data_IF_880602474061
#
_entry.id   IF_880602474061
#
_cell.length_a   1.000
_cell.length_b   1.000
_cell.length_c   1.000
_cell.angle_alpha   90.00
_cell.angle_beta   90.00
_cell.angle_gamma   90.00
#
_symmetry.space_group_name_H-M   'P 1'
#
loop_
_entity.id
_entity.type
_entity.pdbx_description
1 polymer ?
#
# COMPACT_ATOMS: atom_id res chain seq x y z
N UNK A 1 -17.94 10.90 19.73
CA UNK A 1 -17.65 9.97 19.32
C UNK A 1 -17.47 9.43 17.89
N UNK A 2 -17.28 10.32 17.59
CA UNK A 2 -16.98 10.74 15.80
C UNK A 2 -15.40 11.57 15.25
N UNK A 3 -14.61 12.02 16.33
CA UNK A 3 -13.53 12.40 15.63
C UNK A 3 -12.38 11.83 15.95
N UNK A 4 -12.32 11.10 16.67
CA UNK A 4 -10.97 10.24 17.26
C UNK A 4 -10.93 8.82 16.09
N UNK A 5 -11.80 8.53 15.61
CA UNK A 5 -11.84 7.11 14.18
C UNK A 5 -10.91 7.86 13.40
N UNK A 6 -11.38 9.01 13.14
CA UNK A 6 -11.33 9.68 11.82
C UNK A 6 -9.57 10.50 11.88
N UNK A 7 -9.50 10.52 12.94
CA UNK A 7 -8.01 11.05 12.81
C UNK A 7 -6.85 9.34 13.14
N UNK A 8 -7.41 8.36 13.66
CA UNK A 8 -6.36 7.39 13.71
C UNK A 8 -6.50 6.63 12.13
N UNK A 9 -7.31 7.10 11.61
CA UNK A 9 -7.08 6.70 9.95
C UNK A 9 -6.37 7.01 8.75
N UNK A 10 -6.19 8.54 9.59
CA UNK A 10 -5.37 9.28 8.47
C UNK A 10 -3.67 8.77 8.49
N UNK A 11 -3.08 8.64 9.08
CA UNK A 11 -1.68 7.80 9.15
C UNK A 11 -2.08 6.75 7.88
N UNK A 12 -2.60 5.59 8.14
CA UNK A 12 -2.50 4.61 7.40
C UNK A 12 -2.76 4.89 6.35
N UNK A 13 -4.01 5.56 5.39
CA UNK A 13 -3.98 6.11 4.40
C UNK A 13 -2.99 6.92 3.96
N UNK A 14 -2.23 7.55 4.29
CA UNK A 14 -1.37 8.71 3.84
C UNK A 14 -0.49 7.47 2.84
N UNK A 15 0.21 6.81 4.36
CA UNK A 15 1.11 6.34 4.33
C UNK A 15 1.34 4.90 3.07
N UNK A 16 -0.09 4.65 2.49
CA UNK A 16 -0.60 3.72 1.19
C UNK A 16 -0.22 4.20 0.16
N UNK A 17 -1.30 5.35 0.27
CA UNK A 17 -0.80 6.63 -0.68
C UNK A 17 0.75 6.48 -1.33
N UNK A 18 1.61 7.03 -0.46
CA UNK A 18 3.06 7.38 -0.31
C UNK A 18 3.10 6.12 -1.33
N UNK A 19 3.24 4.66 -1.11
CA UNK A 19 3.60 3.27 -0.98
C UNK A 19 3.17 2.58 -2.45
N UNK A 20 1.78 3.25 -2.82
CA UNK A 20 1.33 2.66 -3.89
C UNK A 20 1.52 3.80 -5.15
N UNK A 21 2.25 5.23 -4.82
CA UNK A 21 2.51 5.84 -5.62
C UNK A 21 4.44 5.85 -5.86
N UNK A 22 5.05 5.27 -4.90
CA UNK A 22 6.46 4.96 -5.24
C UNK A 22 6.08 3.26 -5.83
N UNK A 23 5.30 2.65 -5.71
CA UNK A 23 5.48 1.39 -6.29
C UNK A 23 5.08 1.72 -7.60
N UNK A 24 4.02 2.23 -7.66
CA UNK A 24 3.88 2.48 -9.72
C UNK A 24 4.91 3.47 -10.06
N UNK A 25 5.19 4.48 -9.80
CA UNK A 25 6.76 5.01 -9.81
C UNK A 25 7.87 4.29 -10.16
N UNK A 26 8.08 3.33 -9.44
CA UNK A 26 8.97 1.88 -10.13
C UNK A 26 8.63 1.32 -11.17
N UNK A 27 7.55 0.95 -10.91
CA UNK A 27 7.08 0.08 -12.51
C UNK A 27 7.01 0.74 -13.37
N UNK A 28 6.60 2.47 -13.68
CA UNK A 28 7.03 3.64 -14.28
C UNK A 28 8.14 3.17 -14.95
N UNK A 29 8.83 3.64 -13.79
CA UNK A 29 10.74 3.76 -14.49
C UNK A 29 11.34 2.55 -15.29
N UNK A 30 10.61 1.15 -14.56
CA UNK A 30 11.26 0.34 -15.33
C UNK A 30 10.78 -0.26 -17.01
N UNK A 31 9.58 0.61 -16.99
CA UNK A 31 9.07 1.19 -18.57
C UNK A 31 10.17 1.70 -19.80
N UNK A 32 10.49 2.70 -18.88
CA UNK A 32 11.40 3.75 -19.68
C UNK A 32 13.05 3.30 -20.14
N UNK A 33 13.74 1.87 -19.17
CA UNK A 33 14.84 1.61 -19.43
C UNK A 33 14.70 1.09 -20.35
N UNK A 34 15.79 0.91 -21.68
CA UNK A 34 16.04 0.25 -22.71
C UNK A 34 16.89 -0.88 -22.34
N UNK A 35 17.25 -1.89 -22.77
CA UNK A 35 18.60 -3.05 -23.08
C UNK A 35 17.71 -4.10 -21.99
N UNK A 36 16.75 -3.89 -21.43
CA UNK A 36 16.76 -5.06 -19.84
C UNK A 36 15.78 -6.15 -20.84
N UNK A 37 16.28 -7.54 -20.69
CA UNK A 37 15.74 -8.60 -21.13
C UNK A 37 13.94 -8.28 -20.81
N UNK A 38 13.02 -8.55 -22.29
CA UNK A 38 11.82 -8.56 -21.78
C UNK A 38 11.23 -9.17 -20.30
N UNK A 39 11.38 -10.58 -20.20
CA UNK A 39 10.97 -11.28 -18.95
C UNK A 39 11.47 -10.87 -17.75
N UNK A 40 12.43 -10.31 -17.97
CA UNK A 40 12.90 -9.62 -16.87
C UNK A 40 12.12 -8.00 -16.70
N UNK A 41 12.41 -7.74 -17.42
CA UNK A 41 11.35 -6.11 -17.47
C UNK A 41 9.89 -6.46 -17.16
N UNK A 42 9.38 -7.44 -17.44
CA UNK A 42 7.91 -7.50 -17.35
C UNK A 42 7.82 -8.35 -15.71
N UNK A 43 8.86 -8.74 -15.22
CA UNK A 43 8.98 -9.26 -13.70
C UNK A 43 9.09 -7.76 -12.81
N UNK A 44 10.02 -7.20 -13.31
CA UNK A 44 10.31 -6.13 -12.56
C UNK A 44 9.24 -4.78 -12.72
N UNK A 45 7.99 -5.00 -13.37
CA UNK A 45 7.30 -4.04 -13.49
C UNK A 45 5.74 -4.55 -12.77
N UNK A 46 5.46 -6.09 -12.99
CA UNK A 46 4.32 -7.04 -12.17
C UNK A 46 4.58 -7.38 -10.85
N UNK A 47 6.05 -7.01 -10.12
CA UNK A 47 6.10 -7.47 -8.68
C UNK A 47 5.70 -5.70 -8.18
N UNK A 48 6.38 -4.84 -8.55
CA UNK A 48 5.61 -3.79 -7.80
C UNK A 48 4.13 -3.60 -7.58
N UNK A 49 3.70 -3.36 -8.90
CA UNK A 49 2.15 -3.75 -9.17
C UNK A 49 1.26 -4.47 -8.39
N UNK A 50 2.04 -5.44 -8.16
CA UNK A 50 1.24 -6.83 -7.35
C UNK A 50 1.61 -5.72 -5.55
N UNK A 51 2.56 -5.63 -5.27
CA UNK A 51 2.56 -4.93 -4.27
C UNK A 51 1.78 -3.73 -3.91
N UNK A 52 1.68 -3.05 -4.74
CA UNK A 52 0.86 -1.88 -4.51
C UNK A 52 -0.25 -2.11 -4.34
N UNK A 53 -0.96 -3.37 -5.20
CA UNK A 53 -2.39 -4.27 -4.60
C UNK A 53 -2.37 -4.94 -3.00
N UNK A 54 -1.28 -5.57 -2.58
CA UNK A 54 -1.20 -5.84 -1.11
C UNK A 54 -1.25 -4.27 -0.72
N UNK A 55 -0.56 -3.54 -0.77
CA UNK A 55 -0.40 -2.19 -0.54
C UNK A 55 -1.62 -1.71 0.31
N UNK A 56 -2.78 -1.66 -0.93
CA UNK A 56 -4.13 -1.46 -0.61
C UNK A 56 -5.01 -2.24 0.15
N UNK A 57 -4.47 -3.58 -0.07
CA UNK A 57 -5.81 -4.36 0.65
C UNK A 57 -5.46 -4.42 2.03
N UNK A 58 -3.96 -3.91 2.52
CA UNK A 58 -3.84 -4.35 3.99
C UNK A 58 -4.44 -3.35 4.74
N UNK A 59 -4.41 -1.99 3.86
CA UNK A 59 -5.09 -0.63 4.26
C UNK A 59 -6.27 -0.69 4.22
N UNK A 60 -6.93 -1.42 3.45
CA UNK A 60 -8.82 -1.60 3.26
C UNK A 60 -9.01 -2.05 4.84
N UNK A 61 -7.91 -3.31 4.91
CA UNK A 61 -8.53 -4.57 6.31
C UNK A 61 -8.27 -3.19 7.21
N UNK A 62 -6.87 -2.80 7.54
CA UNK A 62 -7.25 -1.95 8.81
C UNK A 62 -7.99 -0.83 8.79
N UNK A 63 -8.48 0.25 8.06
CA UNK A 63 -9.30 0.82 7.72
C UNK A 63 -11.03 0.19 8.64
N UNK A 64 -10.83 -0.92 8.02
CA UNK A 64 -12.09 -1.82 8.06
C UNK A 64 -12.09 -2.41 9.97
N UNK A 65 -11.05 -2.38 10.52
CA UNK A 65 -10.48 -2.71 12.03
C UNK A 65 -11.01 -1.35 12.55
N UNK A 66 -10.36 -0.64 12.39
CA UNK A 66 -10.43 0.91 12.62
C UNK A 66 -12.03 0.95 13.06
N UNK A 67 -12.83 0.51 12.00
CA UNK A 67 -14.31 1.07 11.84
C UNK A 67 -14.79 0.27 12.90
N UNK A 68 -14.73 -1.19 12.95
CA UNK A 68 -15.32 -2.09 13.76
C UNK A 68 -14.67 -1.87 15.16
N UNK A 69 -14.22 -1.21 15.62
CA UNK A 69 -14.11 -0.94 17.04
C UNK A 69 -12.94 -2.00 17.35
N UNK A 70 -12.29 -3.03 17.09
CA UNK A 70 -11.54 -3.94 16.75
C UNK A 70 -10.09 -3.64 16.57
N UNK A 71 -9.66 -2.25 17.30
CA UNK A 71 -8.94 -1.68 17.81
C UNK A 71 -7.45 -3.11 17.88
N UNK A 72 -6.42 -3.23 16.45
CA UNK A 72 -5.15 -4.12 17.20
C UNK A 72 -4.72 -3.65 18.40
N UNK A 73 -5.16 -3.76 19.77
CA UNK A 73 -4.79 -3.73 20.88
C UNK A 73 -3.36 -3.90 21.26
N UNK A 74 -2.53 -3.38 21.17
CA UNK A 74 -0.98 -3.60 21.94
C UNK A 74 -1.10 -4.03 22.90
N UNK A 75 -1.87 -3.43 23.91
CA UNK A 75 -2.17 -4.06 24.92
C UNK A 75 -2.08 -5.41 25.60
N UNK A 76 -2.09 -6.34 24.22
CA UNK A 76 -2.33 -7.68 24.79
C UNK A 76 -0.49 -8.19 24.22
N UNK A 77 0.05 -7.86 24.37
CA UNK A 77 1.56 -7.64 23.89
C UNK A 77 2.56 -7.90 24.56
#
# INVERSE_FOLDING_TARGET
>A
MKKEHCSKMIAPIIIAIILIVYYVAIAAAFVLIPDIAVIVKILMIIIPLALAGVAFAVTVERVNEIRSGEEDDLSKY
#
